data_IF_310186613560
#
_entry.id   IF_310186613560
#
_cell.length_a   1.000
_cell.length_b   1.000
_cell.length_c   1.000
_cell.angle_alpha   90.00
_cell.angle_beta   90.00
_cell.angle_gamma   90.00
#
_symmetry.space_group_name_H-M   'P 1'
#
loop_
_entity.id
_entity.type
_entity.pdbx_description
1 polymer ?
#
# COMPACT_ATOMS: atom_id res chain seq x y z
N UNK A 1 20.58 -7.39 -29.42
CA UNK A 1 19.27 -8.49 -29.38
C UNK A 1 18.53 -8.12 -28.25
N UNK A 2 16.99 -8.37 -28.04
CA UNK A 2 15.96 -8.07 -27.05
C UNK A 2 16.59 -9.32 -26.02
N UNK A 3 16.49 -9.99 -24.92
CA UNK A 3 16.41 -11.26 -24.65
C UNK A 3 14.99 -11.50 -23.68
N UNK A 4 14.43 -12.64 -24.44
CA UNK A 4 12.61 -12.64 -23.85
C UNK A 4 13.29 -12.66 -22.28
N UNK A 5 11.66 -11.99 -21.61
CA UNK A 5 12.21 -12.38 -19.63
C UNK A 5 11.48 -13.38 -19.74
N UNK A 6 12.50 -14.37 -19.01
CA UNK A 6 12.89 -15.21 -17.97
C UNK A 6 13.12 -15.47 -16.77
N UNK A 7 13.22 -16.62 -16.19
CA UNK A 7 13.95 -16.60 -15.11
C UNK A 7 15.65 -16.48 -14.76
N UNK A 8 15.87 -17.00 -16.41
CA UNK A 8 17.55 -16.77 -16.74
C UNK A 8 17.76 -15.29 -16.74
N UNK A 9 17.10 -14.63 -17.36
CA UNK A 9 17.37 -13.28 -17.97
C UNK A 9 16.54 -11.91 -17.32
N UNK A 10 15.95 -12.21 -16.23
CA UNK A 10 15.30 -11.67 -15.16
C UNK A 10 16.54 -10.57 -14.34
N UNK A 11 16.34 -9.51 -14.59
CA UNK A 11 17.37 -8.15 -13.81
C UNK A 11 17.35 -8.77 -12.82
N UNK A 12 16.55 -9.02 -11.76
CA UNK A 12 16.51 -9.20 -10.74
C UNK A 12 16.36 -10.60 -10.22
N UNK A 13 16.91 -11.30 -8.92
CA UNK A 13 16.91 -12.84 -8.42
C UNK A 13 15.39 -12.77 -7.86
N UNK A 14 14.77 -11.63 -7.45
CA UNK A 14 13.67 -11.57 -6.80
C UNK A 14 12.24 -12.35 -7.68
N UNK A 15 12.72 -11.55 -9.33
CA UNK A 15 11.65 -11.65 -10.18
C UNK A 15 12.23 -12.74 -11.11
N UNK A 16 13.30 -13.13 -11.03
CA UNK A 16 14.14 -14.45 -11.98
C UNK A 16 14.02 -15.62 -10.66
N UNK A 17 15.17 -16.47 -10.44
CA UNK A 17 15.28 -17.30 -9.36
C UNK A 17 14.31 -17.48 -8.11
N UNK A 18 13.83 -16.55 -7.81
CA UNK A 18 13.39 -16.69 -6.34
C UNK A 18 11.78 -16.19 -6.45
N UNK A 19 11.69 -16.07 -7.91
CA UNK A 19 9.95 -15.66 -8.05
C UNK A 19 8.73 -16.75 -7.70
N UNK A 20 8.78 -17.75 -7.41
CA UNK A 20 7.98 -18.71 -6.68
C UNK A 20 8.33 -18.58 -5.27
N UNK A 21 9.17 -18.09 -4.56
CA UNK A 21 9.06 -17.40 -3.03
C UNK A 21 8.62 -16.18 -3.02
N UNK A 22 8.64 -15.19 -3.56
CA UNK A 22 8.10 -14.03 -3.95
C UNK A 22 7.05 -13.60 -3.90
N UNK A 23 6.15 -14.67 -5.33
CA UNK A 23 4.58 -14.67 -5.76
C UNK A 23 3.64 -13.66 -4.92
N UNK A 24 3.73 -13.94 -3.84
CA UNK A 24 2.52 -12.76 -2.82
C UNK A 24 2.39 -11.50 -2.83
N UNK A 25 4.16 -11.19 -3.18
CA UNK A 25 4.22 -9.83 -2.75
C UNK A 25 3.85 -8.80 -4.01
N UNK A 26 3.60 -9.72 -5.40
CA UNK A 26 3.48 -8.77 -6.53
C UNK A 26 2.10 -8.64 -6.27
N UNK A 27 0.82 -8.94 -5.84
CA UNK A 27 -0.33 -7.92 -5.36
C UNK A 27 -0.11 -6.77 -4.82
N UNK A 28 1.21 -6.43 -4.48
CA UNK A 28 1.47 -5.26 -3.42
C UNK A 28 2.22 -4.42 -3.94
N UNK A 29 3.61 -5.31 -4.98
CA UNK A 29 4.61 -4.37 -5.40
C UNK A 29 4.85 -4.30 -7.01
N UNK A 30 3.80 -5.03 -7.63
CA UNK A 30 4.15 -5.05 -9.39
C UNK A 30 3.94 -3.72 -9.93
N UNK A 31 3.65 -3.38 -10.96
CA UNK A 31 3.22 -2.43 -12.04
C UNK A 31 1.28 -2.66 -11.90
N UNK A 32 1.25 -3.59 -12.10
CA UNK A 32 -0.36 -3.83 -12.33
C UNK A 32 -0.74 -3.55 -10.38
N UNK A 33 0.03 -3.97 -9.47
CA UNK A 33 0.02 -3.10 -7.96
C UNK A 33 -0.65 -1.85 -7.48
N UNK A 34 1.01 -1.33 -8.19
CA UNK A 34 0.54 0.18 -8.31
C UNK A 34 -0.30 0.62 -8.92
N UNK A 35 -1.05 0.81 -10.19
CA UNK A 35 -1.67 1.04 -10.78
C UNK A 35 -3.35 0.94 -9.88
N UNK A 36 -3.21 -0.62 -9.23
CA UNK A 36 -4.60 -0.91 -8.36
C UNK A 36 -4.66 -0.15 -7.85
N UNK A 37 -3.40 -0.15 -6.49
CA UNK A 37 -3.73 1.03 -5.15
C UNK A 37 -4.01 2.64 -5.64
N UNK A 38 -3.26 2.65 -6.99
CA UNK A 38 -3.44 3.97 -6.91
C UNK A 38 -5.44 4.36 -7.88
N UNK A 39 -5.61 3.73 -8.76
CA UNK A 39 -7.25 3.71 -8.80
C UNK A 39 -8.12 3.47 -7.61
N UNK A 40 -7.48 2.78 -6.23
CA UNK A 40 -8.25 2.58 -5.28
C UNK A 40 -8.23 3.66 -4.49
N UNK A 41 -7.02 4.63 -4.57
CA UNK A 41 -7.02 6.26 -3.34
C UNK A 41 -7.81 7.07 -4.76
N UNK A 42 -7.80 7.23 -5.74
CA UNK A 42 -8.11 8.07 -6.44
C UNK A 42 -9.66 8.16 -6.51
N UNK A 43 -10.63 6.72 -6.00
CA UNK A 43 -12.03 6.03 -6.09
C UNK A 43 -12.50 7.10 -4.65
N UNK A 44 -11.38 6.23 -3.83
CA UNK A 44 -11.34 6.82 -1.95
C UNK A 44 -11.87 8.31 -1.99
N UNK A 45 -11.31 8.63 -2.79
CA UNK A 45 -10.90 10.34 -2.61
C UNK A 45 -11.93 10.78 -3.03
N UNK A 46 -12.44 10.52 -4.27
CA UNK A 46 -13.48 11.04 -4.74
C UNK A 46 -15.04 10.85 -4.41
N UNK A 47 -14.98 9.33 -3.43
CA UNK A 47 -16.09 9.08 -2.96
C UNK A 47 -15.99 10.10 -1.31
N UNK A 48 -14.85 10.25 -0.44
CA UNK A 48 -14.65 10.64 0.44
C UNK A 48 -15.06 12.75 0.14
N UNK A 49 -14.62 13.01 -1.52
CA UNK A 49 -15.06 14.10 -1.80
C UNK A 49 -16.60 14.39 -1.74
N UNK A 50 -17.13 13.39 -2.46
CA UNK A 50 -18.62 13.67 -2.69
C UNK A 50 -19.70 13.42 -1.14
N UNK A 51 -19.22 13.01 0.01
CA UNK A 51 -19.10 13.32 1.07
C UNK A 51 -19.18 14.92 1.73
N UNK A 52 -18.15 15.13 1.41
CA UNK A 52 -18.08 16.84 1.79
C UNK A 52 -18.64 18.06 1.02
N UNK A 53 -18.47 17.55 -0.05
CA UNK A 53 -18.74 18.73 -1.07
C UNK A 53 -20.89 18.73 -1.48
N UNK A 54 -21.75 19.58 -0.77
CA UNK A 54 -22.92 19.32 -1.11
C UNK A 54 -23.74 19.21 -2.80
N UNK A 55 -22.43 19.89 -3.37
CA UNK A 55 -23.08 19.52 -5.08
C UNK A 55 -22.69 18.15 -5.56
N UNK A 56 -22.37 17.00 -5.05
CA UNK A 56 -21.94 15.90 -5.17
C UNK A 56 -22.68 14.48 -4.70
N UNK A 57 -23.63 15.41 -4.00
CA UNK A 57 -24.02 14.69 -2.55
C UNK A 57 -25.35 13.66 -3.58
N UNK A 58 -25.51 13.32 -4.83
CA UNK A 58 -25.97 12.56 -5.25
C UNK A 58 -25.47 11.42 -5.62
N UNK A 59 -23.94 11.97 -5.27
CA UNK A 59 -22.93 10.63 -5.54
C UNK A 59 -22.86 9.53 -4.19
N UNK A 60 -23.72 10.29 -3.16
CA UNK A 60 -23.31 9.49 -1.67
C UNK A 60 -24.81 7.97 -1.94
N UNK A 61 -25.30 7.79 -2.84
CA UNK A 61 -25.80 6.83 -2.59
C UNK A 61 -25.24 5.75 -2.93
N UNK A 62 -26.00 4.75 -1.51
CA UNK A 62 -25.27 3.24 -1.63
C UNK A 62 -24.65 2.57 -2.99
N UNK A 63 -25.47 2.81 -3.76
CA UNK A 63 -25.63 1.81 -5.24
C UNK A 63 -24.13 2.37 -5.89
N UNK A 64 -24.27 3.69 -5.91
CA UNK A 64 -22.90 4.44 -6.47
C UNK A 64 -21.77 4.56 -6.04
N UNK A 65 -21.77 4.60 -4.63
CA UNK A 65 -20.42 4.12 -3.65
C UNK A 65 -19.71 2.53 -4.26
N UNK A 66 -20.63 1.67 -4.03
CA UNK A 66 -20.73 0.47 -4.40
C UNK A 66 -20.05 -0.09 -5.63
N UNK A 67 -20.77 0.58 -6.72
CA UNK A 67 -20.36 0.56 -8.36
C UNK A 67 -18.92 1.46 -8.48
N UNK A 68 -18.74 2.39 -7.69
CA UNK A 68 -17.36 3.48 -7.61
C UNK A 68 -16.03 1.47 -6.89
N UNK A 69 -16.53 1.75 -5.90
CA UNK A 69 -15.61 0.47 -5.24
C UNK A 69 -15.00 -0.71 -6.13
N UNK A 70 -16.41 -1.30 -6.77
CA UNK A 70 -15.98 -2.65 -7.46
C UNK A 70 -14.71 -2.15 -8.62
N UNK A 71 -14.43 -0.83 -9.22
CA UNK A 71 -13.29 -0.71 -10.39
C UNK A 71 -11.77 -1.30 -9.65
N UNK A 72 -11.78 -0.89 -8.24
CA UNK A 72 -10.48 -1.65 -7.97
C UNK A 72 -10.78 -2.87 -6.62
N UNK A 73 -11.82 -3.13 -6.61
CA UNK A 73 -12.14 -4.70 -6.14
C UNK A 73 -11.93 -5.67 -7.32
N UNK A 74 -12.52 -5.47 -8.56
CA UNK A 74 -12.49 -6.32 -9.25
C UNK A 74 -11.55 -6.23 -10.22
N UNK A 75 -9.89 -5.29 -10.38
CA UNK A 75 -9.38 -4.94 -10.81
C UNK A 75 -8.95 -6.11 -11.42
N UNK A 76 -8.61 -5.95 -12.88
CA UNK A 76 -7.97 -7.27 -13.43
C UNK A 76 -6.41 -6.53 -14.34
N UNK A 77 -6.18 -7.82 -14.84
CA UNK A 77 -4.67 -7.55 -15.54
C UNK A 77 -4.84 -6.49 -16.52
N UNK A 78 -6.09 -7.05 -17.41
CA UNK A 78 -6.70 -6.11 -18.60
C UNK A 78 -7.05 -4.87 -18.20
N UNK A 79 -7.46 -4.50 -17.28
CA UNK A 79 -7.53 -3.09 -16.94
C UNK A 79 -6.46 -2.35 -16.39
N UNK A 80 -5.20 -3.12 -15.99
CA UNK A 80 -4.07 -2.66 -15.97
C UNK A 80 -3.39 -1.95 -17.01
N UNK A 81 -3.43 -3.37 -18.31
CA UNK A 81 -2.76 -2.92 -19.69
C UNK A 81 -3.70 -1.97 -20.31
N UNK A 82 -5.37 -1.75 -20.15
CA UNK A 82 -6.04 -0.50 -20.47
C UNK A 82 -5.39 1.14 -19.84
N UNK A 83 -4.75 1.03 -18.89
CA UNK A 83 -4.31 2.06 -18.33
C UNK A 83 -2.84 2.58 -19.14
N UNK A 84 -2.45 1.65 -18.81
CA UNK A 84 -1.19 1.53 -20.20
C UNK A 84 -0.89 1.74 -21.00
N UNK A 85 -2.18 1.71 -22.44
CA UNK A 85 -2.71 2.32 -23.31
C UNK A 85 -2.87 3.34 -23.26
N UNK A 86 -3.43 4.27 -22.18
CA UNK A 86 -3.75 5.43 -22.19
C UNK A 86 -2.91 6.00 -21.79
N UNK A 87 -1.85 5.51 -20.78
CA UNK A 87 -0.65 6.26 -20.53
C UNK A 87 0.63 6.29 -22.03
N UNK A 88 0.46 5.43 -23.25
CA UNK A 88 1.37 5.49 -23.88
C UNK A 88 0.96 6.95 -24.76
N UNK A 89 -0.22 7.35 -24.93
CA UNK A 89 -0.65 8.20 -25.31
C UNK A 89 -0.78 9.68 -24.70
N UNK A 90 -1.11 9.53 -23.16
CA UNK A 90 -0.95 10.93 -22.16
C UNK A 90 0.75 11.05 -22.05
N UNK A 91 1.45 10.47 -21.96
CA UNK A 91 2.82 10.23 -21.58
C UNK A 91 2.54 10.71 -20.03
N UNK A 92 1.84 10.30 -19.13
CA UNK A 92 1.43 10.92 -18.08
C UNK A 92 1.04 9.82 -17.24
N UNK A 93 1.46 8.57 -16.34
CA UNK A 93 0.33 7.73 -15.58
C UNK A 93 -0.62 7.37 -14.62
N UNK A 94 -0.24 8.67 -13.64
CA UNK A 94 -1.55 9.45 -13.17
C UNK A 94 -2.35 9.75 -13.81
N UNK A 95 -2.30 10.75 -14.77
CA UNK A 95 -3.70 11.07 -15.43
C UNK A 95 -3.96 9.98 -16.38
N UNK A 96 -3.59 9.00 -16.42
CA UNK A 96 -4.02 7.56 -17.42
C UNK A 96 -4.84 6.91 -16.70
N UNK A 97 -4.52 7.16 -14.81
CA UNK A 97 -5.69 6.63 -14.05
C UNK A 97 -7.13 7.19 -13.79
N UNK A 98 -6.84 8.14 -14.09
CA UNK A 98 -8.24 9.50 -14.16
C UNK A 98 -8.84 8.94 -15.38
N UNK A 99 -8.41 9.08 -16.66
CA UNK A 99 -9.06 8.67 -17.29
C UNK A 99 -9.63 7.03 -17.64
N UNK A 100 -8.85 6.64 -17.12
CA UNK A 100 -9.73 5.16 -17.37
C UNK A 100 -10.53 4.73 -15.83
N UNK A 101 -10.70 5.81 -14.88
CA UNK A 101 -11.79 5.61 -13.78
C UNK A 101 -12.98 6.63 -14.60
N UNK A 102 -12.43 7.48 -15.28
CA UNK A 102 -13.53 7.97 -16.25
C UNK A 102 -14.46 7.11 -17.06
N UNK A 103 -13.54 6.39 -17.84
CA UNK A 103 -14.16 5.41 -18.72
C UNK A 103 -15.33 4.60 -17.92
N UNK A 104 -14.55 3.92 -16.81
CA UNK A 104 -15.22 2.74 -16.31
C UNK A 104 -16.68 3.25 -15.30
N UNK A 105 -16.41 4.95 -15.38
CA UNK A 105 -17.66 5.07 -14.63
C UNK A 105 -18.78 5.63 -15.93
N UNK A 106 -18.38 5.87 -17.20
CA UNK A 106 -19.53 6.35 -18.48
C UNK A 106 -20.82 5.60 -17.87
N UNK A 107 -20.98 5.11 -17.48
CA UNK A 107 -22.21 4.10 -17.87
C UNK A 107 -23.34 4.19 -16.52
N UNK A 108 -22.68 4.94 -15.51
CA UNK A 108 -23.43 4.98 -14.15
C UNK A 108 -23.38 6.19 -13.98
N UNK A 109 -22.39 7.29 -14.11
CA UNK A 109 -21.78 8.19 -14.06
C UNK A 109 -22.47 9.40 -14.55
N UNK A 110 -23.33 10.51 -14.89
CA UNK A 110 -23.38 11.80 -15.25
C UNK A 110 -21.57 12.69 -15.21
N UNK A 111 -21.77 12.88 -16.85
CA UNK A 111 -20.34 13.51 -17.56
C UNK A 111 -20.23 14.63 -16.16
N UNK A 112 -21.29 15.97 -15.79
CA UNK A 112 -20.50 16.79 -14.94
C UNK A 112 -20.08 16.51 -13.47
N UNK A 113 -19.84 14.94 -13.09
CA UNK A 113 -19.02 14.45 -12.11
C UNK A 113 -17.82 14.57 -12.39
N UNK A 114 -17.25 13.77 -13.77
CA UNK A 114 -15.72 13.27 -14.04
C UNK A 114 -15.17 14.30 -13.78
N UNK A 115 -15.23 15.44 -13.72
CA UNK A 115 -13.90 16.70 -13.31
C UNK A 115 -13.36 16.48 -11.53
N UNK A 116 -14.62 16.22 -11.28
CA UNK A 116 -14.04 15.87 -9.58
C UNK A 116 -13.52 14.52 -9.38
N UNK A 117 -13.21 13.26 -10.31
CA UNK A 117 -12.48 12.44 -10.08
C UNK A 117 -10.80 12.56 -9.69
N UNK A 118 -10.40 13.56 -10.47
CA UNK A 118 -9.02 13.89 -9.79
C UNK A 118 -8.77 15.66 -9.33
N UNK A 119 -10.49 16.42 -8.69
CA UNK A 119 -10.48 17.45 -8.34
C UNK A 119 -9.17 17.99 -7.33
N UNK A 120 -8.08 18.59 -8.04
CA UNK A 120 -7.74 19.78 -6.87
C UNK A 120 -6.21 18.90 -6.68
N UNK A 121 -6.12 17.82 -7.12
CA UNK A 121 -4.93 16.66 -6.85
C UNK A 121 -3.82 16.88 -7.62
N UNK A 122 -2.61 16.72 -7.45
CA UNK A 122 -0.91 16.51 -7.61
C UNK A 122 -1.06 14.82 -7.91
N UNK A 123 -0.34 14.47 -8.98
CA UNK A 123 -0.02 13.05 -8.99
C UNK A 123 0.81 12.75 -7.64
N UNK A 124 1.53 13.73 -6.39
CA UNK A 124 2.25 13.00 -5.85
C UNK A 124 1.28 12.71 -4.72
N UNK A 125 0.07 13.56 -4.75
CA UNK A 125 -1.01 13.06 -3.46
C UNK A 125 -1.75 11.64 -3.56
N UNK A 126 -1.62 11.12 -5.43
CA UNK A 126 -2.20 9.85 -5.80
C UNK A 126 -0.71 9.23 -5.09
N UNK A 127 0.61 9.19 -5.32
CA UNK A 127 1.79 8.65 -5.22
C UNK A 127 2.29 8.51 -3.95
N UNK A 128 2.18 9.10 -3.38
CA UNK A 128 2.37 9.28 -1.46
C UNK A 128 1.41 9.19 -0.62
N UNK A 129 0.30 8.52 -1.13
CA UNK A 129 -0.87 7.82 -0.32
C UNK A 129 -0.77 6.05 -1.11
N UNK A 130 -0.57 5.82 -2.08
CA UNK A 130 -0.76 4.68 -3.00
C UNK A 130 0.59 3.68 -2.27
N UNK A 131 1.56 4.16 -2.69
CA UNK A 131 2.99 3.31 -2.23
C UNK A 131 2.86 3.15 -0.80
N UNK A 132 2.72 3.70 0.08
CA UNK A 132 2.39 3.98 1.73
C UNK A 132 1.63 2.95 1.95
N UNK A 133 0.88 2.98 1.58
CA UNK A 133 -1.22 2.04 1.37
C UNK A 133 -0.27 0.27 1.11
N UNK A 134 -0.52 0.70 0.12
CA UNK A 134 0.38 -0.86 -0.80
C UNK A 134 1.79 -1.12 0.66
N UNK A 135 2.10 -0.70 0.85
CA UNK A 135 3.60 -1.27 1.83
C UNK A 135 2.59 -1.94 3.52
N UNK A 136 1.97 -1.00 3.70
CA UNK A 136 1.08 -1.12 5.28
C UNK A 136 0.20 -2.70 4.55
N UNK A 137 -0.42 -2.77 3.61
CA UNK A 137 -0.57 -3.84 3.34
C UNK A 137 -0.17 -5.17 2.98
N UNK A 138 0.73 -4.88 2.70
CA UNK A 138 1.86 -6.29 2.48
C UNK A 138 1.97 -6.54 3.86
N UNK A 139 2.82 -5.22 4.34
CA UNK A 139 3.57 -5.76 5.67
C UNK A 139 2.30 -6.57 6.52
N UNK A 140 1.36 -5.77 6.80
CA UNK A 140 0.14 -6.40 7.57
C UNK A 140 -0.53 -8.09 7.18
N UNK A 141 -0.40 -8.18 5.72
CA UNK A 141 -0.93 -9.56 5.15
C UNK A 141 -0.08 -10.63 4.84
N UNK A 142 1.06 -10.37 4.57
CA UNK A 142 2.09 -10.94 4.21
C UNK A 142 3.56 -11.22 5.12
N UNK A 143 4.16 -9.87 5.53
CA UNK A 143 5.42 -9.82 6.24
C UNK A 143 5.35 -10.27 7.74
N UNK A 144 3.92 -9.72 8.09
CA UNK A 144 4.06 -9.69 9.75
C UNK A 144 3.56 -11.49 10.26
N UNK A 145 2.37 -12.08 9.42
CA UNK A 145 2.31 -13.30 9.98
C UNK A 145 3.11 -14.34 9.05
N UNK A 146 4.30 -14.12 8.44
CA UNK A 146 5.19 -14.68 7.98
C UNK A 146 5.83 -15.01 8.96
N UNK A 147 6.65 -13.68 9.43
CA UNK A 147 7.28 -13.78 10.61
C UNK A 147 6.70 -14.26 11.82
N UNK A 148 5.47 -14.26 11.94
CA UNK A 148 5.12 -14.82 13.37
C UNK A 148 4.92 -16.15 13.58
N UNK A 149 5.09 -17.03 12.03
CA UNK A 149 5.00 -17.98 11.71
C UNK A 149 6.64 -19.01 12.11
N UNK A 150 7.58 -18.10 12.41
CA UNK A 150 8.66 -18.12 12.19
C UNK A 150 9.61 -18.18 13.78
N UNK A 151 8.90 -16.81 14.64
CA UNK A 151 8.79 -17.05 15.91
C UNK A 151 8.38 -17.90 16.35
N UNK A 152 6.85 -18.64 15.77
CA UNK A 152 6.17 -19.52 16.50
C UNK A 152 7.24 -21.10 16.57
N UNK A 153 7.57 -20.90 15.12
CA UNK A 153 8.14 -22.82 14.81
C UNK A 153 9.66 -22.41 16.26
N UNK A 154 10.18 -21.16 16.49
CA UNK A 154 11.26 -21.16 17.26
C UNK A 154 10.86 -21.54 18.72
N UNK A 155 9.76 -20.46 19.16
CA UNK A 155 9.33 -21.01 20.54
C UNK A 155 8.86 -22.38 20.63
N UNK A 156 8.56 -23.19 19.71
CA UNK A 156 7.56 -24.46 19.86
C UNK A 156 9.38 -25.67 20.31
N UNK A 157 10.21 -25.48 19.50
CA UNK A 157 11.59 -25.92 19.39
C UNK A 157 12.44 -25.65 21.15
N UNK A 158 12.15 -24.00 21.47
CA UNK A 158 12.70 -23.71 22.36
C UNK A 158 12.06 -24.82 23.97
N UNK A 159 10.51 -24.46 23.69
CA UNK A 159 9.65 -25.86 24.77
C UNK A 159 10.25 -27.06 24.66
N UNK A 160 10.21 -27.74 23.82
CA UNK A 160 10.40 -28.89 23.32
C UNK A 160 11.90 -29.39 23.71
N UNK A 161 12.93 -28.38 23.81
CA UNK A 161 14.66 -28.42 24.13
C UNK A 161 14.85 -27.58 25.44
N UNK A 162 14.19 -27.56 26.17
CA UNK A 162 14.19 -26.92 27.35
C UNK A 162 15.14 -27.42 28.06
N UNK A 163 14.54 -28.97 28.48
CA UNK A 163 15.60 -29.81 29.14
C UNK A 163 17.14 -30.17 29.02
N UNK A 164 17.42 -29.88 27.69
CA UNK A 164 18.42 -30.35 26.69
C UNK A 164 19.62 -29.48 27.29
N UNK A 165 20.63 -30.22 27.94
CA UNK A 165 21.69 -29.43 28.42
C UNK A 165 22.52 -29.10 27.30
N UNK A 166 23.14 -28.18 27.33
CA UNK A 166 24.28 -27.41 26.68
C UNK A 166 25.28 -26.81 26.98
N UNK A 167 26.46 -27.13 26.34
CA UNK A 167 27.68 -26.50 26.81
C UNK A 167 28.05 -25.20 25.83
N UNK A 168 27.97 -23.72 26.12
CA UNK A 168 28.68 -22.70 25.35
C UNK A 168 29.74 -22.78 25.43
N UNK A 169 30.25 -21.89 23.80
CA UNK A 169 31.77 -22.36 23.42
C UNK A 169 31.92 -20.60 23.32
N UNK A 170 33.43 -20.32 23.65
CA UNK A 170 34.08 -19.18 23.35
C UNK A 170 34.90 -19.45 22.59
N UNK A 171 35.54 -18.54 21.73
CA UNK A 171 36.85 -18.81 20.78
C UNK A 171 37.17 -20.13 20.76
N UNK A 172 35.78 -20.77 20.22
CA UNK A 172 35.99 -22.56 19.55
C UNK A 172 35.72 -23.35 21.03
N UNK A 173 36.25 -22.76 22.17
CA UNK A 173 36.26 -23.93 23.27
C UNK A 173 35.21 -24.43 24.20
N UNK A 174 35.16 -25.10 24.75
CA UNK A 174 34.30 -25.22 26.13
C UNK A 174 34.17 -24.42 26.96
N UNK A 175 33.04 -23.53 27.38
CA UNK A 175 32.73 -22.34 28.29
C UNK A 175 31.36 -22.93 29.29
N UNK A 176 30.91 -21.99 29.48
CA UNK A 176 29.57 -22.46 30.62
C UNK A 176 28.26 -23.22 30.13
N UNK A 177 28.38 -23.43 31.18
CA UNK A 177 26.92 -24.36 30.92
C UNK A 177 25.59 -24.07 30.21
N UNK A 178 24.92 -24.72 29.66
CA UNK A 178 22.96 -23.92 29.28
C UNK A 178 22.34 -24.67 28.77
N UNK A 179 21.44 -24.48 28.58
CA UNK A 179 20.13 -25.35 27.97
C UNK A 179 20.09 -24.93 26.58
N UNK A 180 20.04 -25.88 25.61
CA UNK A 180 19.49 -25.53 23.97
C UNK A 180 18.27 -24.56 24.09
N UNK A 181 17.00 -25.45 24.50
CA UNK A 181 15.87 -24.15 24.40
C UNK A 181 16.15 -22.59 25.05
N UNK A 182 16.34 -22.91 26.15
CA UNK A 182 17.10 -20.81 26.47
C UNK A 182 17.98 -20.44 25.10
N UNK A 183 19.22 -21.08 24.77
CA UNK A 183 19.95 -20.43 23.24
C UNK A 183 18.67 -20.00 22.56
N UNK A 184 17.90 -21.01 21.59
CA UNK A 184 16.96 -20.56 20.87
C UNK A 184 15.74 -19.29 21.44
N UNK A 185 15.52 -19.69 22.86
CA UNK A 185 14.76 -18.68 23.23
C UNK A 185 15.20 -16.86 23.10
N UNK A 186 16.79 -16.68 22.83
CA UNK A 186 17.64 -15.81 22.94
C UNK A 186 17.13 -15.26 21.39
N UNK A 187 16.96 -16.45 20.29
CA UNK A 187 16.56 -15.34 18.91
C UNK A 187 15.25 -15.49 18.91
N UNK A 188 13.94 -15.77 19.54
CA UNK A 188 12.75 -15.53 19.41
C UNK A 188 12.75 -14.52 20.32
N UNK A 189 13.02 -13.92 21.47
CA UNK A 189 13.53 -12.64 22.19
C UNK A 189 13.69 -11.61 21.13
N UNK A 190 14.86 -11.44 20.61
CA UNK A 190 15.35 -10.80 19.84
C UNK A 190 14.37 -10.55 18.50
N UNK A 191 13.45 -11.41 17.47
CA UNK A 191 12.86 -11.36 16.90
C UNK A 191 11.39 -10.40 17.38
N UNK A 192 10.80 -10.84 18.52
CA UNK A 192 9.80 -10.05 18.93
C UNK A 192 10.25 -8.40 19.52
N UNK A 193 11.48 -8.16 19.51
CA UNK A 193 11.86 -7.20 19.67
C UNK A 193 11.89 -6.05 18.37
N UNK A 194 12.66 -7.00 17.19
CA UNK A 194 12.65 -5.86 16.31
C UNK A 194 11.37 -5.85 15.30
N UNK A 195 10.19 -6.87 15.60
CA UNK A 195 8.83 -7.02 15.10
C UNK A 195 8.22 -5.51 15.94
N UNK A 196 8.31 -5.41 17.04
CA UNK A 196 7.91 -4.33 17.98
C UNK A 196 8.15 -3.02 17.60
N UNK A 197 9.47 -2.92 17.11
CA UNK A 197 9.83 -1.60 16.58
C UNK A 197 9.42 -1.41 15.45
N UNK A 198 9.26 -2.49 14.32
CA UNK A 198 8.46 -2.24 13.05
C UNK A 198 7.08 -2.05 13.19
N UNK A 199 6.74 -2.59 13.89
CA UNK A 199 4.98 -2.11 14.35
C UNK A 199 5.29 -0.62 14.56
N UNK A 200 6.13 -0.38 15.59
CA UNK A 200 5.88 1.10 15.64
C UNK A 200 5.79 2.27 14.93
N UNK A 201 6.23 1.82 13.61
CA UNK A 201 7.04 2.74 12.81
C UNK A 201 5.22 3.12 12.04
N UNK A 202 5.43 4.65 11.90
CA UNK A 202 4.02 4.62 11.73
C UNK A 202 4.17 4.69 9.96
N UNK A 203 3.42 4.56 9.32
CA UNK A 203 2.84 4.48 7.83
C UNK A 203 2.43 5.96 7.33
N UNK A 204 3.45 6.86 7.10
CA UNK A 204 3.01 7.76 6.49
C UNK A 204 2.68 8.22 5.23
N UNK A 205 1.94 9.35 5.20
CA UNK A 205 1.26 10.01 3.60
C UNK A 205 1.35 11.45 3.52
N UNK A 206 1.22 12.01 2.37
CA UNK A 206 1.32 13.15 1.67
C UNK A 206 0.52 13.52 1.41
N UNK A 207 -0.49 14.04 1.77
CA UNK A 207 -1.54 14.86 0.78
C UNK A 207 -2.15 16.36 1.04
N UNK A 208 -2.32 17.12 -0.01
CA UNK A 208 -2.63 18.71 0.25
C UNK A 208 -2.00 19.11 -1.43
N UNK A 209 -2.13 18.61 -2.35
CA UNK A 209 -1.87 19.31 -3.45
C UNK A 209 -0.31 19.31 -3.82
N UNK A 210 0.49 20.16 -4.84
CA UNK A 210 1.20 20.45 -4.97
C UNK A 210 2.92 20.79 -3.98
N UNK A 211 2.08 21.64 -3.23
CA UNK A 211 3.06 21.87 -2.31
C UNK A 211 2.20 21.98 -0.56
N UNK A 212 1.51 20.84 -0.31
CA UNK A 212 0.67 20.47 1.20
C UNK A 212 0.21 21.48 1.39
N UNK A 213 -0.18 22.97 0.22
CA UNK A 213 -1.35 23.79 0.65
C UNK A 213 -2.83 23.87 0.50
N UNK A 214 -3.12 22.74 -0.42
CA UNK A 214 -4.67 22.60 -0.58
C UNK A 214 -4.85 23.71 -1.91
N UNK A 215 -3.51 24.02 -2.62
CA UNK A 215 -3.92 25.85 -3.17
C UNK A 215 -5.34 25.89 -4.12
N UNK A 216 -5.50 24.52 -5.22
CA UNK A 216 -6.39 24.50 -5.75
C UNK A 216 -7.78 24.41 -5.44
N UNK A 217 -7.66 23.55 -4.55
CA UNK A 217 -9.14 23.13 -3.52
C UNK A 217 -9.33 24.72 -3.12
N UNK A 218 -8.36 25.53 -2.59
CA UNK A 218 -8.90 27.01 -1.87
C UNK A 218 -9.36 27.52 -2.60
N UNK A 219 -8.89 27.68 -3.46
CA UNK A 219 -9.41 28.86 -4.97
C UNK A 219 -10.62 28.31 -5.64
N UNK A 220 -10.66 27.09 -5.76
CA UNK A 220 -12.33 26.27 -6.46
C UNK A 220 -13.63 26.96 -4.81
N UNK A 221 -12.63 26.31 -4.05
CA UNK A 221 -13.76 26.32 -2.63
C UNK A 221 -13.49 27.03 -1.22
N UNK A 222 -12.68 27.88 -1.09
CA UNK A 222 -12.37 28.82 -0.03
C UNK A 222 -12.76 28.60 1.31
N UNK A 223 -14.40 27.96 1.67
CA UNK A 223 -15.04 27.90 2.90
C UNK A 223 -14.98 26.48 3.62
N UNK A 224 -14.45 25.54 2.37
CA UNK A 224 -14.52 24.73 2.99
C UNK A 224 -12.84 24.41 4.07
N UNK A 225 -13.26 23.68 4.91
CA UNK A 225 -11.70 23.04 5.67
C UNK A 225 -11.02 21.92 5.42
N UNK A 226 -10.57 22.43 3.92
CA UNK A 226 -9.24 21.29 3.50
C UNK A 226 -8.32 20.38 4.41
N UNK A 227 -8.04 21.52 5.25
CA UNK A 227 -6.87 20.25 6.41
C UNK A 227 -7.44 19.07 6.63
N UNK A 228 -8.95 19.96 7.17
CA UNK A 228 -9.99 18.85 8.21
C UNK A 228 -9.84 17.55 7.45
N UNK A 229 -10.42 18.29 6.39
CA UNK A 229 -10.99 17.14 4.87
C UNK A 229 -9.86 16.21 4.61
N UNK A 230 -8.20 16.70 4.23
CA UNK A 230 -7.23 15.67 4.13
C UNK A 230 -7.13 15.15 5.75
N UNK A 231 -6.79 15.46 6.74
CA UNK A 231 -6.91 14.48 8.20
C UNK A 231 -8.04 12.95 7.73
N UNK A 232 -9.25 13.33 7.51
CA UNK A 232 -10.12 12.43 7.35
C UNK A 232 -9.85 11.48 6.39
N UNK A 233 -9.34 12.19 4.86
CA UNK A 233 -8.82 11.33 3.87
C UNK A 233 -7.76 10.64 4.27
N UNK A 234 -6.96 10.57 4.63
CA UNK A 234 -5.64 9.72 4.83
C UNK A 234 -5.66 8.85 5.86
N UNK A 235 -6.13 9.78 7.54
CA UNK A 235 -6.12 9.08 8.74
C UNK A 235 -7.11 8.08 8.54
N UNK A 236 -8.69 8.23 8.51
CA UNK A 236 -9.67 7.61 8.89
C UNK A 236 -10.40 6.68 7.57
N UNK A 237 -10.03 7.31 5.95
CA UNK A 237 -10.20 6.77 5.00
C UNK A 237 -8.98 5.67 4.17
N UNK A 238 -7.85 5.83 4.68
CA UNK A 238 -6.66 5.23 3.72
C UNK A 238 -5.81 4.45 5.39
N UNK A 239 -6.41 5.06 6.39
CA UNK A 239 -5.56 4.58 7.96
C UNK A 239 -4.29 4.46 7.53
N UNK A 240 -3.69 5.64 7.22
CA UNK A 240 -2.47 5.93 7.13
C UNK A 240 -2.05 7.50 8.06
N UNK A 241 -1.00 7.70 8.20
CA UNK A 241 -0.90 8.84 9.10
C UNK A 241 -0.38 10.08 8.13
N UNK A 242 -1.13 10.60 7.96
CA UNK A 242 -0.91 12.12 7.54
C UNK A 242 -0.07 12.91 7.98
N UNK A 243 1.49 13.14 6.76
CA UNK A 243 2.37 14.00 7.38
C UNK A 243 1.68 15.57 6.66
N UNK A 244 1.79 16.88 7.99
CA UNK A 244 1.37 17.52 7.78
C UNK A 244 2.15 19.24 6.91
N UNK A 245 3.52 18.60 6.92
CA UNK A 245 4.48 19.63 6.46
C UNK A 245 5.19 18.88 5.95
N UNK A 246 5.00 18.92 4.38
CA UNK A 246 4.89 18.60 3.23
C UNK A 246 5.33 19.86 2.11
N UNK A 247 5.72 19.30 0.92
CA UNK A 247 5.98 20.57 -0.20
C UNK A 247 5.46 19.77 -1.19
#
# INVERSE_FOLDING_TARGET
MYMVLSTLTAISPVDGRYRNKAENLAAYFSEYALIKYRVRVEIEYFITLSEFLPQLSELNAAEVKKGLRKIYQEFTEEDALRVKEIESVTNHDVKAVEYFIKEKTNHFLAEKYHEFIHFGLTSQDINNTSVPLSIKDALQEVYYPGLEEVIGALKKYAEEWMDIPMLAKTHGQPASPTRLGKEVMVFVYRLEQQLALLKAVPISAKFGGATGNFNAHHVAYPEYDWRAFGNKFVSEVLGLKREEWTT
#
